data_IF_765456823919
#
_entry.id   IF_765456823919
#
_cell.length_a   1.000
_cell.length_b   1.000
_cell.length_c   1.000
_cell.angle_alpha   90.00
_cell.angle_beta   90.00
_cell.angle_gamma   90.00
#
_symmetry.space_group_name_H-M   'P 1'
#
loop_
_entity.id
_entity.type
_entity.pdbx_description
1 polymer ?
#
# COMPACT_ATOMS: atom_id res chain seq x y z
N UNK A 1 40.25 -74.82 1.11
CA UNK A 1 39.15 -75.87 0.48
C UNK A 1 38.64 -74.85 -0.97
N UNK A 2 39.00 -75.89 -2.40
CA UNK A 2 39.75 -76.78 -2.51
C UNK A 2 39.97 -76.09 -4.10
N UNK A 3 40.84 -76.90 -4.88
CA UNK A 3 41.22 -76.73 -5.98
C UNK A 3 40.09 -78.16 -7.13
N UNK A 4 40.37 -77.94 -7.51
CA UNK A 4 40.14 -78.76 -8.85
C UNK A 4 40.34 -79.08 -10.07
N UNK A 5 41.10 -78.89 -10.68
CA UNK A 5 41.68 -79.02 -12.04
C UNK A 5 41.19 -80.57 -12.72
N UNK A 6 41.32 -80.65 -13.90
CA UNK A 6 41.34 -81.62 -15.12
C UNK A 6 40.42 -82.64 -15.50
N UNK A 7 40.01 -83.52 -16.39
CA UNK A 7 40.89 -83.88 -17.81
C UNK A 7 40.21 -84.26 -18.79
N UNK A 8 40.99 -84.63 -19.96
CA UNK A 8 40.48 -85.93 -20.62
C UNK A 8 39.88 -85.41 -22.21
N UNK A 9 40.53 -84.98 -23.07
CA UNK A 9 41.20 -86.29 -24.05
C UNK A 9 40.50 -86.07 -25.24
N UNK A 10 40.45 -86.74 -26.30
CA UNK A 10 41.86 -87.43 -26.90
C UNK A 10 41.68 -87.41 -28.71
N UNK A 11 43.14 -87.88 -29.19
CA UNK A 11 43.30 -88.09 -30.25
C UNK A 11 42.24 -88.51 -31.62
N UNK A 12 43.57 -88.13 -32.66
CA UNK A 12 44.70 -89.13 -33.05
C UNK A 12 44.43 -89.36 -34.43
N UNK A 13 46.04 -89.00 -34.88
CA UNK A 13 46.56 -89.03 -36.44
C UNK A 13 46.35 -88.64 -37.58
N UNK A 14 47.58 -88.70 -38.38
CA UNK A 14 48.63 -89.16 -38.51
C UNK A 14 49.27 -88.90 -39.86
N UNK A 15 50.64 -88.70 -39.92
CA UNK A 15 51.83 -88.88 -40.68
C UNK A 15 51.74 -88.84 -42.10
N UNK A 16 52.37 -88.52 -42.98
CA UNK A 16 54.31 -88.69 -42.80
C UNK A 16 54.95 -88.05 -44.42
N UNK A 17 56.11 -87.70 -43.85
CA UNK A 17 57.54 -87.80 -44.74
C UNK A 17 57.59 -86.94 -46.44
N UNK A 18 58.53 -86.44 -46.61
CA UNK A 18 59.42 -86.28 -45.86
C UNK A 18 60.54 -85.41 -46.95
N UNK A 19 61.94 -85.20 -46.56
CA UNK A 19 63.22 -84.43 -47.18
C UNK A 19 63.05 -83.72 -49.04
N UNK A 20 64.04 -82.79 -49.06
CA UNK A 20 64.88 -82.90 -49.57
C UNK A 20 65.75 -81.29 -50.03
N UNK A 21 67.10 -81.63 -49.40
CA UNK A 21 68.01 -80.39 -49.49
C UNK A 21 68.58 -80.28 -50.92
N UNK A 22 69.05 -78.88 -51.50
CA UNK A 22 70.22 -78.84 -52.25
C UNK A 22 69.98 -78.61 -53.64
N UNK A 23 69.97 -76.79 -54.26
CA UNK A 23 71.39 -76.65 -54.38
C UNK A 23 71.44 -75.78 -55.67
N UNK A 24 72.30 -74.71 -55.61
CA UNK A 24 72.67 -73.18 -57.23
C UNK A 24 71.98 -73.30 -58.45
N UNK A 25 72.34 -71.69 -58.60
CA UNK A 25 73.01 -70.89 -60.01
C UNK A 25 72.24 -71.97 -60.87
N UNK A 26 71.67 -70.67 -61.88
CA UNK A 26 72.97 -69.29 -62.78
C UNK A 26 71.56 -68.82 -63.50
N UNK A 27 72.17 -67.15 -63.60
CA UNK A 27 72.43 -66.71 -64.91
C UNK A 27 70.70 -65.48 -65.43
N UNK A 28 70.67 -64.46 -65.60
CA UNK A 28 70.62 -63.72 -66.58
C UNK A 28 69.23 -63.27 -66.84
N UNK A 29 69.26 -61.78 -65.96
CA UNK A 29 68.92 -60.24 -66.70
C UNK A 29 67.50 -60.45 -67.29
N UNK A 30 67.24 -59.57 -67.66
CA UNK A 30 66.21 -58.67 -67.87
C UNK A 30 65.24 -57.85 -67.08
N UNK A 31 65.47 -56.76 -65.96
CA UNK A 31 64.32 -55.29 -66.14
C UNK A 31 63.51 -55.39 -66.66
N UNK A 32 61.68 -55.30 -65.76
CA UNK A 32 61.50 -54.08 -65.64
C UNK A 32 60.25 -54.65 -64.31
N UNK A 33 59.76 -53.41 -63.52
CA UNK A 33 59.16 -53.80 -62.29
C UNK A 33 58.06 -54.28 -62.33
N UNK A 34 57.89 -55.31 -61.16
CA UNK A 34 56.68 -56.06 -60.71
C UNK A 34 55.46 -55.46 -60.45
N UNK A 35 54.41 -55.78 -61.45
CA UNK A 35 53.35 -56.23 -60.85
C UNK A 35 51.94 -55.41 -60.10
N UNK A 36 51.33 -54.48 -60.57
CA UNK A 36 50.12 -54.15 -60.68
C UNK A 36 49.05 -55.39 -60.31
N UNK A 37 49.60 -56.05 -58.95
CA UNK A 37 48.34 -56.77 -58.55
C UNK A 37 48.67 -57.53 -56.84
N UNK A 38 47.94 -56.56 -55.98
CA UNK A 38 47.59 -57.03 -54.91
C UNK A 38 46.48 -55.94 -54.17
N UNK A 39 45.35 -55.81 -55.59
CA UNK A 39 44.48 -55.00 -54.59
C UNK A 39 44.28 -56.19 -53.28
N UNK A 40 43.82 -55.54 -52.42
CA UNK A 40 43.30 -54.15 -51.55
C UNK A 40 42.07 -54.30 -51.76
N UNK A 41 41.50 -55.28 -51.38
CA UNK A 41 40.00 -55.84 -50.53
C UNK A 41 39.97 -56.13 -48.89
N UNK A 42 40.98 -56.87 -49.05
CA UNK A 42 41.14 -57.00 -47.37
C UNK A 42 41.27 -56.29 -46.81
N UNK A 43 42.31 -54.97 -46.46
CA UNK A 43 42.50 -54.27 -45.68
C UNK A 43 41.64 -52.86 -46.04
N UNK A 44 41.38 -52.77 -47.06
CA UNK A 44 40.16 -51.41 -47.49
C UNK A 44 38.66 -51.81 -46.61
N UNK A 45 38.26 -52.44 -46.50
CA UNK A 45 36.88 -52.89 -45.43
C UNK A 45 37.13 -53.02 -44.03
N UNK A 46 38.73 -52.99 -43.40
CA UNK A 46 38.88 -52.40 -41.92
C UNK A 46 39.16 -51.10 -41.77
N UNK A 47 39.79 -50.54 -43.34
CA UNK A 47 40.26 -49.24 -42.95
C UNK A 47 38.71 -48.53 -43.07
N UNK A 48 37.35 -48.47 -44.28
CA UNK A 48 36.49 -48.12 -44.25
C UNK A 48 35.74 -47.94 -42.77
N UNK A 49 36.05 -49.29 -42.02
CA UNK A 49 35.55 -49.50 -40.79
C UNK A 49 35.72 -48.40 -39.45
N UNK A 50 37.43 -48.44 -39.62
CA UNK A 50 37.94 -47.62 -38.91
C UNK A 50 37.87 -46.40 -39.34
N UNK A 51 37.50 -45.56 -40.60
CA UNK A 51 37.09 -44.34 -40.97
C UNK A 51 35.54 -44.16 -40.74
N UNK A 52 34.93 -44.68 -40.60
CA UNK A 52 33.80 -44.65 -40.46
C UNK A 52 33.18 -44.84 -38.36
N UNK A 53 34.40 -45.98 -37.77
CA UNK A 53 33.89 -45.43 -36.82
C UNK A 53 34.32 -44.30 -36.24
N UNK A 54 35.97 -43.61 -36.85
CA UNK A 54 36.82 -42.52 -36.47
C UNK A 54 35.32 -41.03 -36.62
N UNK A 55 34.87 -41.43 -37.71
CA UNK A 55 33.98 -40.33 -38.25
C UNK A 55 32.36 -40.21 -37.22
N UNK A 56 32.03 -41.58 -36.73
CA UNK A 56 31.11 -41.38 -35.67
C UNK A 56 31.72 -40.95 -34.20
N UNK A 57 33.14 -41.12 -33.75
CA UNK A 57 33.80 -40.71 -32.76
C UNK A 57 34.04 -39.31 -33.31
N UNK A 58 33.96 -38.59 -34.07
CA UNK A 58 34.03 -36.87 -34.09
C UNK A 58 32.95 -36.55 -34.29
N UNK A 59 31.44 -37.42 -34.48
CA UNK A 59 30.40 -37.05 -34.68
C UNK A 59 29.46 -36.85 -33.09
N UNK A 60 30.43 -37.77 -32.31
CA UNK A 60 29.80 -37.75 -30.83
C UNK A 60 30.38 -36.71 -30.36
N UNK A 61 31.99 -36.77 -30.51
CA UNK A 61 33.19 -35.40 -29.93
C UNK A 61 32.42 -34.01 -30.50
N UNK A 62 31.89 -33.71 -31.48
CA UNK A 62 31.21 -32.88 -32.29
C UNK A 62 29.84 -32.52 -31.42
N UNK A 63 28.61 -33.60 -30.96
CA UNK A 63 27.63 -33.58 -30.15
C UNK A 63 28.13 -33.26 -29.22
N UNK A 64 28.98 -34.16 -28.42
CA UNK A 64 29.02 -33.38 -26.97
C UNK A 64 29.88 -31.74 -26.85
N UNK A 65 30.53 -31.46 -27.57
CA UNK A 65 30.64 -29.90 -27.89
C UNK A 65 29.91 -29.16 -27.61
N UNK A 66 28.63 -29.50 -28.99
CA UNK A 66 27.47 -28.48 -28.94
C UNK A 66 26.65 -28.74 -27.82
N UNK A 67 26.78 -29.80 -27.19
CA UNK A 67 25.58 -29.80 -25.92
C UNK A 67 26.67 -29.09 -24.94
N UNK A 68 27.51 -29.18 -24.53
CA UNK A 68 28.45 -27.96 -23.34
C UNK A 68 28.26 -26.74 -23.74
N UNK A 69 28.26 -26.51 -25.29
CA UNK A 69 28.45 -25.16 -25.71
C UNK A 69 26.69 -24.53 -25.14
N UNK A 70 25.73 -25.12 -25.64
CA UNK A 70 24.49 -24.86 -25.70
C UNK A 70 24.49 -25.00 -23.80
N UNK A 71 24.78 -25.67 -23.07
CA UNK A 71 24.18 -25.93 -21.56
C UNK A 71 25.57 -24.58 -20.95
N UNK A 72 26.51 -23.79 -21.50
CA UNK A 72 27.02 -22.69 -20.83
C UNK A 72 26.18 -21.47 -21.73
N UNK A 73 25.39 -21.43 -22.38
CA UNK A 73 25.11 -20.00 -23.49
C UNK A 73 23.61 -20.44 -22.10
N UNK A 74 22.89 -21.37 -21.86
CA UNK A 74 21.73 -21.31 -21.53
C UNK A 74 21.81 -21.05 -20.26
N UNK A 75 22.93 -20.52 -19.60
CA UNK A 75 23.51 -20.88 -18.05
C UNK A 75 22.93 -21.99 -16.99
N UNK A 76 23.30 -23.13 -17.49
CA UNK A 76 22.64 -24.05 -16.89
C UNK A 76 24.45 -24.60 -16.02
N UNK A 77 24.12 -24.26 -14.83
CA UNK A 77 25.36 -24.29 -13.98
C UNK A 77 24.97 -25.64 -13.29
N UNK A 78 25.92 -26.73 -12.43
CA UNK A 78 25.45 -27.70 -11.07
C UNK A 78 24.68 -27.27 -10.34
N UNK A 79 24.82 -25.89 -10.09
CA UNK A 79 23.94 -25.25 -8.86
C UNK A 79 22.15 -25.09 -9.34
N UNK A 80 22.10 -24.65 -10.62
CA UNK A 80 20.92 -24.11 -10.92
C UNK A 80 20.67 -23.64 -12.74
N UNK A 81 19.96 -22.97 -12.72
CA UNK A 81 19.60 -22.98 -14.40
C UNK A 81 19.66 -21.10 -13.99
N UNK A 82 20.75 -20.80 -14.89
CA UNK A 82 20.46 -19.05 -15.06
C UNK A 82 20.40 -18.62 -13.57
N UNK A 83 20.03 -17.56 -13.53
CA UNK A 83 19.68 -16.81 -12.28
C UNK A 83 18.97 -17.72 -11.01
N UNK A 84 18.15 -18.94 -11.06
CA UNK A 84 17.84 -19.49 -10.31
C UNK A 84 19.14 -20.82 -9.91
N UNK A 85 18.85 -20.53 -8.89
CA UNK A 85 19.50 -21.41 -7.77
C UNK A 85 18.59 -22.59 -6.87
N UNK A 86 18.44 -24.02 -7.20
CA UNK A 86 17.77 -24.53 -6.68
C UNK A 86 18.50 -25.51 -4.96
N UNK A 87 18.19 -25.18 -4.40
CA UNK A 87 18.29 -25.51 -2.56
C UNK A 87 17.51 -26.46 -2.10
N UNK A 88 17.87 -27.40 -1.23
CA UNK A 88 17.03 -28.14 -0.93
C UNK A 88 15.48 -28.13 -0.06
N UNK A 89 15.62 -26.57 0.47
CA UNK A 89 14.97 -25.44 0.59
C UNK A 89 13.84 -24.37 0.10
N UNK A 90 14.78 -23.96 -0.79
CA UNK A 90 14.49 -22.88 -1.28
C UNK A 90 15.01 -22.93 -2.41
N UNK A 91 13.82 -21.68 -3.59
CA UNK A 91 14.34 -21.43 -4.76
C UNK A 91 14.86 -19.81 -4.73
N UNK A 92 16.15 -19.63 -4.89
CA UNK A 92 16.49 -18.50 -5.09
C UNK A 92 17.08 -18.16 -6.32
N UNK A 93 16.39 -16.82 -6.51
CA UNK A 93 16.97 -15.99 -7.81
C UNK A 93 17.13 -14.86 -7.41
N UNK A 94 18.53 -15.04 -8.23
CA UNK A 94 19.77 -13.91 -8.24
C UNK A 94 19.54 -12.42 -9.63
N UNK A 95 18.91 -13.18 -10.48
CA UNK A 95 18.92 -12.42 -11.85
C UNK A 95 17.31 -12.51 -12.47
N UNK A 96 17.32 -12.17 -13.99
CA UNK A 96 15.58 -12.51 -14.18
C UNK A 96 15.26 -13.61 -14.45
N UNK A 97 13.81 -14.13 -14.10
CA UNK A 97 13.52 -15.46 -14.14
C UNK A 97 11.92 -14.84 -14.66
N UNK A 98 11.39 -15.66 -15.92
CA UNK A 98 10.48 -16.20 -16.31
C UNK A 98 9.82 -17.35 -15.81
N UNK A 99 8.20 -17.26 -15.71
CA UNK A 99 7.75 -18.40 -15.31
C UNK A 99 6.77 -18.35 -16.10
N UNK A 100 6.14 -19.16 -17.44
CA UNK A 100 5.53 -19.64 -18.25
C UNK A 100 3.82 -19.61 -17.47
N UNK A 101 3.49 -20.52 -16.90
CA UNK A 101 2.80 -20.52 -15.28
C UNK A 101 2.71 -20.28 -14.10
N UNK A 102 1.83 -20.19 -13.10
CA UNK A 102 1.41 -19.72 -12.08
C UNK A 102 2.81 -20.34 -11.11
N UNK A 103 2.91 -19.77 -10.84
CA UNK A 103 4.21 -20.18 -9.38
C UNK A 103 3.49 -20.15 -8.17
N UNK A 104 3.35 -21.46 -7.51
CA UNK A 104 3.48 -21.30 -5.89
C UNK A 104 4.08 -21.74 -4.75
N UNK A 105 4.10 -20.68 -4.03
CA UNK A 105 5.01 -20.65 -3.11
C UNK A 105 4.42 -20.45 -1.50
N UNK A 106 5.18 -21.43 -0.63
CA UNK A 106 4.78 -21.23 0.24
C UNK A 106 5.28 -19.54 1.57
N UNK A 107 6.30 -19.04 0.66
CA UNK A 107 6.88 -17.86 1.20
C UNK A 107 7.35 -17.37 0.36
N UNK A 108 6.96 -16.17 -0.12
CA UNK A 108 7.96 -15.34 -1.19
C UNK A 108 8.19 -13.86 -0.38
N UNK A 109 9.61 -13.94 -0.23
CA UNK A 109 10.45 -13.11 0.53
C UNK A 109 11.59 -12.17 -0.35
N UNK A 110 12.30 -10.81 -0.21
CA UNK A 110 12.95 -10.57 -1.01
C UNK A 110 14.24 -10.58 0.08
N UNK A 111 15.56 -10.50 -0.30
CA UNK A 111 16.52 -10.43 0.18
C UNK A 111 16.56 -9.38 1.55
N UNK A 112 17.37 -9.29 2.44
CA UNK A 112 17.28 -8.53 3.24
C UNK A 112 17.88 -6.95 3.62
N UNK A 113 16.86 -6.02 3.92
CA UNK A 113 16.60 -4.87 3.71
C UNK A 113 16.49 -3.69 1.95
N UNK A 114 16.55 -5.12 1.51
CA UNK A 114 15.58 -4.56 -0.35
C UNK A 114 14.07 -4.36 -0.82
N UNK A 115 13.64 -3.72 -0.47
CA UNK A 115 11.90 -3.86 -0.93
C UNK A 115 11.61 -4.92 -2.14
N UNK A 116 10.68 -4.97 -1.72
CA UNK A 116 9.81 -5.85 -3.05
C UNK A 116 8.80 -4.77 -3.95
N UNK A 117 9.04 -5.37 -5.01
CA UNK A 117 8.41 -4.52 -6.04
C UNK A 117 7.49 -6.16 -6.81
N UNK A 118 6.25 -5.05 -7.20
CA UNK A 118 5.21 -6.27 -8.23
C UNK A 118 4.82 -5.20 -8.67
N UNK A 119 5.25 -5.39 -9.99
CA UNK A 119 4.96 -4.71 -11.54
C UNK A 119 4.23 -5.50 -12.43
N UNK A 120 2.29 -5.20 -12.47
CA UNK A 120 2.32 -5.61 -13.51
C UNK A 120 0.97 -4.60 -14.22
N UNK A 121 0.90 -4.93 -15.72
CA UNK A 121 0.26 -4.50 -16.71
C UNK A 121 -1.19 -4.78 -16.31
N UNK A 122 -1.91 -5.04 -15.77
CA UNK A 122 -3.04 -5.94 -15.06
C UNK A 122 -3.14 -5.68 -13.71
N UNK A 123 -4.65 -5.87 -13.03
CA UNK A 123 -4.31 -5.65 -11.72
C UNK A 123 -3.81 -6.66 -10.96
N UNK A 124 -3.58 -6.10 -9.65
CA UNK A 124 -3.17 -7.26 -8.73
C UNK A 124 -3.68 -7.50 -7.90
N UNK A 125 -4.00 -9.01 -7.26
CA UNK A 125 -5.15 -9.21 -6.77
C UNK A 125 -4.32 -10.00 -5.81
N UNK A 126 -4.33 -9.80 -4.27
CA UNK A 126 -4.05 -10.05 -2.79
C UNK A 126 -5.27 -10.35 -1.82
N UNK A 127 -5.27 -12.01 -2.22
CA UNK A 127 -6.74 -12.71 -1.40
C UNK A 127 -5.84 -13.20 -0.37
N UNK A 128 -6.01 -13.57 0.81
CA UNK A 128 -6.16 -13.98 2.34
C UNK A 128 -7.17 -15.12 2.33
N UNK A 129 -7.13 -15.86 2.41
CA UNK A 129 -8.25 -17.11 2.64
C UNK A 129 -8.33 -17.74 4.17
N UNK A 130 -9.53 -18.19 4.54
CA UNK A 130 -9.45 -18.73 5.51
C UNK A 130 -9.36 -20.39 5.61
N UNK A 131 -9.10 -21.27 6.83
CA UNK A 131 -9.81 -22.59 7.05
C UNK A 131 -10.01 -23.06 6.20
N UNK A 132 -11.42 -22.80 5.73
CA UNK A 132 -12.43 -23.29 4.77
C UNK A 132 -12.15 -22.98 3.78
N UNK A 133 -10.87 -22.16 3.21
CA UNK A 133 -11.34 -22.22 1.88
C UNK A 133 -12.17 -20.49 1.28
N UNK A 134 -12.70 -19.76 2.17
CA UNK A 134 -13.16 -18.96 2.00
C UNK A 134 -12.43 -17.61 1.67
N UNK A 135 -12.98 -16.67 1.10
CA UNK A 135 -12.07 -15.64 1.16
C UNK A 135 -12.47 -14.33 2.47
N UNK A 136 -11.18 -14.19 3.12
CA UNK A 136 -11.26 -13.89 4.03
C UNK A 136 -10.80 -12.16 4.12
N UNK A 137 -10.21 -11.81 3.37
CA UNK A 137 -9.85 -10.90 2.69
C UNK A 137 -9.32 -10.33 1.47
N UNK A 138 -9.54 -9.45 0.98
CA UNK A 138 -8.83 -8.96 -0.85
C UNK A 138 -8.27 -7.27 -0.81
N UNK A 139 -7.37 -7.08 -1.10
CA UNK A 139 -6.83 -6.14 -2.06
C UNK A 139 -6.69 -6.00 -3.43
N UNK A 140 -7.55 -5.02 -3.83
CA UNK A 140 -6.96 -5.28 -5.58
C UNK A 140 -6.37 -3.99 -5.69
N UNK A 141 -5.71 -4.07 -6.42
CA UNK A 141 -4.60 -3.08 -7.24
C UNK A 141 -5.30 -2.85 -8.72
N UNK A 142 -5.66 -1.89 -9.14
CA UNK A 142 -6.76 -1.22 -10.80
C UNK A 142 -5.89 -0.15 -10.93
N UNK A 143 -6.19 -0.17 -12.34
CA UNK A 143 -6.17 1.31 -13.30
C UNK A 143 -6.73 2.31 -12.77
N UNK A 144 -5.73 3.13 -11.88
CA UNK A 144 -6.41 4.62 -10.84
C UNK A 144 -7.46 4.49 -9.45
N UNK A 145 -7.13 2.67 -9.20
CA UNK A 145 -8.00 2.16 -7.80
C UNK A 145 -7.50 1.31 -6.90
N UNK A 146 -7.50 1.49 -5.91
CA UNK A 146 -7.11 0.95 -4.68
C UNK A 146 -8.54 0.31 -4.08
N UNK A 147 -8.82 -0.92 -4.13
CA UNK A 147 -9.81 -1.41 -3.46
C UNK A 147 -9.26 -2.47 -2.25
N UNK A 148 -9.88 -2.27 -0.89
CA UNK A 148 -10.03 -3.33 0.00
C UNK A 148 -11.37 -3.74 0.46
N UNK A 149 -10.97 -5.21 0.51
CA UNK A 149 -12.67 -5.66 0.86
C UNK A 149 -11.70 -7.08 2.21
N UNK A 150 -12.48 -6.20 3.93
CA UNK A 150 -12.47 -6.80 4.74
C UNK A 150 -12.90 -6.21 5.79
N UNK A 151 -13.28 -7.18 6.90
CA UNK A 151 -14.38 -6.42 7.91
C UNK A 151 -13.68 -5.20 8.53
N UNK A 152 -12.16 -4.96 8.81
CA UNK A 152 -11.39 -3.93 9.11
C UNK A 152 -10.61 -3.84 8.37
N UNK A 153 -10.40 -2.26 7.74
CA UNK A 153 -9.03 -2.09 7.54
C UNK A 153 -7.97 -1.29 8.64
N UNK A 154 -7.28 -1.18 8.47
CA UNK A 154 -6.58 -0.71 9.54
C UNK A 154 -4.97 0.18 9.04
N UNK A 155 -4.71 1.10 9.20
CA UNK A 155 -3.08 2.07 8.90
C UNK A 155 -2.42 1.87 10.36
N UNK A 156 -1.65 1.05 10.29
CA UNK A 156 -0.70 1.18 11.98
C UNK A 156 0.72 2.11 11.42
N UNK A 157 0.87 2.96 12.64
CA UNK A 157 2.48 3.66 12.81
C UNK A 157 3.31 2.74 13.11
N UNK A 158 4.67 3.09 13.40
CA UNK A 158 5.66 2.28 13.69
C UNK A 158 5.76 1.74 15.36
N UNK A 159 4.86 2.14 15.60
CA UNK A 159 4.57 1.83 17.35
C UNK A 159 3.51 0.93 17.32
N UNK A 160 2.60 0.38 16.75
CA UNK A 160 1.72 -0.99 16.04
C UNK A 160 0.27 -0.24 16.78
N UNK A 161 0.33 1.33 17.10
CA UNK A 161 -0.60 2.21 17.00
C UNK A 161 -1.50 2.30 16.02
N UNK A 162 -3.08 2.05 15.92
CA UNK A 162 -3.85 2.21 14.42
C UNK A 162 -3.85 3.85 14.88
N UNK A 163 -3.57 4.60 13.49
CA UNK A 163 -3.66 6.13 13.10
C UNK A 163 -5.19 6.79 12.26
N UNK A 164 -5.66 5.12 11.51
CA UNK A 164 -6.59 5.08 10.90
C UNK A 164 -7.40 3.83 10.97
N UNK A 165 -8.60 3.37 10.99
CA UNK A 165 -9.42 2.67 10.87
C UNK A 165 -10.48 2.52 10.57
N UNK A 166 -11.23 1.54 9.67
CA UNK A 166 -12.31 1.72 9.29
C UNK A 166 -13.09 0.00 9.13
N UNK A 167 -14.41 -0.25 9.73
CA UNK A 167 -15.33 -1.12 9.80
C UNK A 167 -16.54 -0.56 9.52
N UNK A 168 -17.22 -1.76 9.25
CA UNK A 168 -18.80 -1.89 8.81
C UNK A 168 -19.45 -0.65 9.44
N UNK A 169 -18.93 0.15 11.16
CA UNK A 169 -20.18 0.79 11.96
C UNK A 169 -19.32 2.02 11.59
N UNK A 170 -17.84 2.30 11.71
CA UNK A 170 -17.26 3.30 11.93
C UNK A 170 -15.95 3.32 11.03
N UNK A 171 -15.72 4.82 11.07
CA UNK A 171 -14.16 5.08 10.50
C UNK A 171 -13.58 6.33 11.61
N UNK A 172 -12.66 5.61 11.96
CA UNK A 172 -12.00 6.23 13.34
C UNK A 172 -10.26 6.93 12.76
N UNK A 173 -10.48 7.89 12.98
CA UNK A 173 -8.77 8.35 12.91
C UNK A 173 -8.08 9.28 14.02
N UNK A 174 -7.29 8.30 14.44
CA UNK A 174 -6.08 9.03 15.37
C UNK A 174 -4.82 9.40 15.25
N UNK A 175 -4.87 11.03 14.71
CA UNK A 175 -3.59 11.69 14.60
C UNK A 175 -3.66 13.08 15.38
N UNK A 176 -2.66 13.62 15.43
CA UNK A 176 -2.44 14.88 16.52
C UNK A 176 -2.95 15.89 15.63
N UNK A 177 -3.08 16.17 14.33
CA UNK A 177 -3.54 16.99 13.19
C UNK A 177 -4.33 16.16 12.41
N UNK A 178 -5.56 16.50 12.07
CA UNK A 178 -6.47 16.83 11.02
C UNK A 178 -7.18 17.67 10.52
N UNK A 179 -6.61 17.30 9.15
CA UNK A 179 -7.17 18.60 8.35
C UNK A 179 -7.64 17.85 7.03
N UNK A 180 -8.76 17.99 7.15
CA UNK A 180 -10.09 17.83 6.16
C UNK A 180 -9.55 19.32 4.95
N UNK A 181 -8.96 18.63 3.71
CA UNK A 181 -8.72 19.52 2.71
C UNK A 181 -10.15 19.51 1.59
N UNK A 182 -11.45 19.97 1.30
CA UNK A 182 -12.12 20.28 0.24
C UNK A 182 -12.32 21.45 -0.24
N UNK A 183 -12.44 21.60 -1.90
CA UNK A 183 -12.79 22.70 -2.63
C UNK A 183 -13.65 23.29 -1.99
N UNK A 184 -14.93 22.29 -1.79
CA UNK A 184 -16.40 23.38 -1.64
C UNK A 184 -16.76 23.15 -0.11
N UNK A 185 -15.43 23.11 0.98
CA UNK A 185 -16.00 22.78 2.39
C UNK A 185 -16.21 21.45 3.02
N UNK A 186 -17.13 21.08 3.76
CA UNK A 186 -17.01 20.64 5.00
C UNK A 186 -18.46 20.35 5.47
N UNK A 187 -19.23 18.97 4.60
CA UNK A 187 -20.55 19.28 5.65
C UNK A 187 -20.46 17.81 6.46
N UNK A 188 -21.52 18.33 7.85
CA UNK A 188 -21.26 17.55 9.01
C UNK A 188 -23.02 17.29 9.17
N UNK A 189 -23.16 15.57 8.62
CA UNK A 189 -24.55 16.08 8.93
C UNK A 189 -25.05 15.69 10.43
N UNK A 190 -24.37 15.43 11.44
CA UNK A 190 -24.49 14.96 12.84
C UNK A 190 -23.57 16.37 13.62
N UNK A 191 -23.88 15.97 14.89
CA UNK A 191 -22.89 16.83 16.30
C UNK A 191 -21.09 16.21 15.75
N UNK A 192 -20.95 17.65 15.74
CA UNK A 192 -19.49 17.82 16.01
C UNK A 192 -18.73 18.16 17.30
N UNK A 193 -18.05 17.25 18.37
CA UNK A 193 -17.95 17.37 19.65
C UNK A 193 -16.46 17.64 19.34
N UNK A 194 -16.51 19.25 19.71
CA UNK A 194 -14.48 20.25 19.39
C UNK A 194 -14.73 20.49 21.22
N UNK A 195 -13.31 20.70 21.53
CA UNK A 195 -13.09 21.81 22.68
C UNK A 195 -13.24 23.29 22.21
N UNK A 196 -13.04 23.41 21.41
CA UNK A 196 -12.46 25.31 20.44
C UNK A 196 -12.90 25.00 19.16
N UNK A 197 -13.36 26.49 18.75
CA UNK A 197 -13.95 26.25 17.19
C UNK A 197 -13.04 27.75 16.87
N UNK A 198 -12.26 27.50 16.20
CA UNK A 198 -11.02 28.76 15.70
C UNK A 198 -10.95 29.34 13.94
N UNK A 199 -11.16 30.39 13.83
CA UNK A 199 -11.32 30.48 12.49
C UNK A 199 -9.55 30.53 12.14
N UNK A 200 -9.33 30.75 10.93
CA UNK A 200 -7.98 30.73 10.49
C UNK A 200 -7.21 32.70 10.56
N UNK A 201 -6.40 32.51 10.37
CA UNK A 201 -5.67 33.58 10.78
C UNK A 201 -6.70 35.05 9.81
N UNK A 202 -6.76 35.89 10.37
CA UNK A 202 -7.03 37.20 9.77
C UNK A 202 -8.45 37.02 9.03
N UNK A 203 -9.51 35.68 9.51
CA UNK A 203 -10.40 35.72 9.04
C UNK A 203 -11.26 35.34 10.52
N UNK A 204 -12.90 36.20 9.98
CA UNK A 204 -13.74 36.22 11.05
C UNK A 204 -14.54 34.60 10.83
N UNK A 205 -14.63 34.29 12.39
CA UNK A 205 -15.77 32.94 12.55
C UNK A 205 -16.94 33.30 12.06
N UNK A 206 -17.76 32.83 11.32
CA UNK A 206 -18.69 32.70 10.80
C UNK A 206 -19.74 31.84 11.36
N UNK A 207 -21.23 32.56 11.74
CA UNK A 207 -21.48 31.20 12.54
C UNK A 207 -22.94 31.90 11.78
N UNK A 208 -23.81 31.00 10.36
CA UNK A 208 -24.89 31.26 9.76
C UNK A 208 -25.84 30.03 9.98
N UNK A 209 -27.47 30.69 9.84
CA UNK A 209 -28.54 29.56 9.85
C UNK A 209 -29.38 30.38 8.65
N UNK A 210 -29.48 30.12 7.60
CA UNK A 210 -30.12 30.96 6.24
C UNK A 210 -31.19 30.23 6.11
N UNK A 211 -31.82 29.46 6.60
CA UNK A 211 -32.69 29.07 7.12
C UNK A 211 -33.86 28.25 8.24
N UNK A 212 -33.10 28.54 8.73
CA UNK A 212 -33.60 28.38 10.62
C UNK A 212 -33.41 29.42 11.42
N UNK A 213 -32.97 29.08 12.39
CA UNK A 213 -32.56 29.35 13.94
C UNK A 213 -31.04 29.00 14.20
N UNK A 214 -30.35 29.98 14.80
CA UNK A 214 -28.71 29.68 15.34
C UNK A 214 -29.12 29.43 16.74
N UNK A 215 -29.02 28.39 18.22
CA UNK A 215 -29.36 28.08 18.79
C UNK A 215 -27.91 27.66 19.64
N UNK A 216 -27.51 28.97 20.76
CA UNK A 216 -26.28 28.80 21.90
C UNK A 216 -26.73 27.99 22.98
N UNK A 217 -26.35 26.86 23.70
CA UNK A 217 -26.99 26.19 24.59
C UNK A 217 -25.18 25.79 25.83
N UNK A 218 -25.63 27.25 26.62
CA UNK A 218 -24.39 26.53 27.79
C UNK A 218 -24.66 26.18 29.13
N UNK A 219 -23.93 24.97 29.34
CA UNK A 219 -24.23 24.83 31.73
C UNK A 219 -24.45 25.54 32.23
N UNK A 220 -23.06 26.63 32.15
CA UNK A 220 -23.18 27.52 33.25
C UNK A 220 -22.90 29.11 32.61
N UNK A 221 -22.07 29.46 31.94
CA UNK A 221 -22.32 30.90 31.30
C UNK A 221 -21.68 31.04 29.97
N UNK A 222 -22.26 31.70 29.11
CA UNK A 222 -21.73 32.67 28.10
C UNK A 222 -21.14 34.13 28.23
N UNK A 223 -19.60 34.24 27.40
CA UNK A 223 -19.15 35.50 27.82
C UNK A 223 -18.94 35.81 26.18
N UNK A 224 -19.53 36.99 26.00
CA UNK A 224 -19.27 37.51 24.37
C UNK A 224 -18.14 38.82 24.85
N UNK A 225 -17.18 38.69 24.43
CA UNK A 225 -15.91 39.59 24.54
C UNK A 225 -15.59 40.17 22.68
N UNK A 226 -15.49 41.87 23.03
CA UNK A 226 -14.58 42.02 21.96
C UNK A 226 -13.42 43.05 22.49
N UNK A 227 -12.44 42.66 22.85
CA UNK A 227 -11.31 43.16 22.76
C UNK A 227 -10.73 44.73 22.40
N UNK A 228 -11.46 44.83 20.95
CA UNK A 228 -10.90 45.93 20.24
C UNK A 228 -12.00 45.84 19.22
N UNK A 229 -12.69 46.68 18.69
CA UNK A 229 -14.22 47.19 18.19
C UNK A 229 -15.34 47.04 19.10
N UNK A 230 -16.28 46.87 17.74
CA UNK A 230 -18.08 46.82 18.66
C UNK A 230 -18.53 45.53 18.76
N UNK A 231 -19.07 45.37 19.72
CA UNK A 231 -20.29 44.21 19.39
C UNK A 231 -21.90 44.83 19.06
N UNK A 232 -22.61 44.74 17.93
CA UNK A 232 -23.58 44.77 17.30
C UNK A 232 -24.70 43.81 16.81
N UNK A 233 -25.29 44.54 17.60
CA UNK A 233 -26.82 42.88 17.49
C UNK A 233 -28.32 44.07 16.53
N UNK A 234 -28.10 43.11 15.30
CA UNK A 234 -29.07 44.11 14.61
C UNK A 234 -30.38 42.91 14.44
N UNK A 235 -31.48 42.91 14.58
CA UNK A 235 -32.92 42.11 14.22
C UNK A 235 -33.52 43.06 13.27
N UNK A 236 -34.76 42.06 12.55
CA UNK A 236 -35.90 42.75 11.86
C UNK A 236 -36.93 42.91 12.98
N UNK A 237 -37.09 42.57 13.76
CA UNK A 237 -38.14 42.55 14.43
C UNK A 237 -37.65 42.79 15.98
N UNK A 238 -37.56 41.81 17.37
CA UNK A 238 -37.28 42.17 18.31
C UNK A 238 -36.23 41.76 18.71
N UNK A 239 -35.04 42.28 19.61
CA UNK A 239 -34.21 42.19 19.89
C UNK A 239 -34.77 41.98 22.05
N UNK A 240 -34.61 40.48 22.27
CA UNK A 240 -34.88 40.56 23.35
C UNK A 240 -34.26 40.11 24.46
N UNK A 241 -33.98 40.96 25.78
CA UNK A 241 -32.91 40.37 26.50
C UNK A 241 -33.86 40.13 28.02
N UNK A 242 -33.87 39.07 28.81
CA UNK A 242 -34.67 38.51 29.14
C UNK A 242 -33.78 37.85 30.64
N UNK A 243 -33.85 38.27 32.16
CA UNK A 243 -33.42 37.52 32.70
C UNK A 243 -34.36 37.05 33.92
N UNK A 244 -34.27 35.39 34.39
CA UNK A 244 -35.15 34.87 35.16
C UNK A 244 -35.30 35.26 36.49
N UNK A 245 -34.27 35.06 36.84
CA UNK A 245 -34.02 35.04 38.55
C UNK A 245 -32.78 36.12 38.89
N UNK A 246 -32.41 37.20 38.07
CA UNK A 246 -31.01 38.15 37.64
C UNK A 246 -31.55 39.53 37.13
N UNK A 247 -30.92 39.96 36.78
CA UNK A 247 -30.68 41.31 36.49
C UNK A 247 -30.35 41.90 35.36
N UNK A 248 -30.57 42.86 34.34
CA UNK A 248 -29.90 43.02 33.15
C UNK A 248 -29.32 44.32 33.26
N UNK A 249 -27.81 44.39 33.31
CA UNK A 249 -26.70 45.40 33.58
C UNK A 249 -26.39 45.79 32.25
N UNK A 250 -26.51 47.57 31.97
CA UNK A 250 -26.29 48.05 31.20
C UNK A 250 -25.40 49.21 31.57
N UNK A 251 -23.85 48.79 31.64
CA UNK A 251 -23.02 49.49 32.27
C UNK A 251 -21.95 50.51 31.37
N UNK A 252 -22.64 51.98 31.06
CA UNK A 252 -22.21 52.95 30.32
C UNK A 252 -21.95 53.97 30.24
N UNK A 253 -20.81 54.81 29.67
CA UNK A 253 -21.32 56.25 30.59
C UNK A 253 -22.72 56.75 29.30
N UNK A 254 -22.54 56.20 28.24
CA UNK A 254 -23.64 56.49 27.51
C UNK A 254 -24.55 55.92 27.19
N UNK A 255 -25.93 55.58 27.77
CA UNK A 255 -27.28 55.14 26.98
C UNK A 255 -28.11 55.50 25.73
N UNK A 256 -27.74 55.26 24.88
CA UNK A 256 -29.07 56.28 23.59
C UNK A 256 -29.85 55.02 23.49
N UNK A 257 -31.38 55.84 23.80
CA UNK A 257 -32.38 55.15 23.42
C UNK A 257 -33.31 56.17 22.11
N UNK A 258 -33.20 55.79 20.99
CA UNK A 258 -32.93 57.11 19.93
C UNK A 258 -34.79 56.62 19.35
N UNK A 259 -35.40 57.42 18.83
CA UNK A 259 -36.53 57.32 18.21
C UNK A 259 -37.84 57.18 19.14
N UNK A 260 -37.80 57.37 20.24
CA UNK A 260 -38.61 57.19 21.31
C UNK A 260 -39.86 58.52 20.91
N UNK A 261 -41.20 57.94 20.16
CA UNK A 261 -42.07 58.70 20.41
C UNK A 261 -42.35 59.50 21.76
N UNK A 262 -42.99 61.26 21.08
CA UNK A 262 -42.77 61.36 22.18
C UNK A 262 -44.46 61.98 22.60
N UNK A 263 -44.99 61.54 23.84
CA UNK A 263 -46.87 61.91 23.69
C UNK A 263 -47.40 63.20 23.50
N UNK A 264 -48.33 63.08 23.30
CA UNK A 264 -49.07 64.40 22.84
C UNK A 264 -49.79 64.69 24.19
N UNK A 265 -50.02 65.99 24.54
CA UNK A 265 -51.06 66.35 25.70
C UNK A 265 -52.10 65.98 25.52
N UNK A 266 -52.83 65.51 24.53
CA UNK A 266 -54.33 64.51 24.39
C UNK A 266 -54.15 63.19 24.55
N UNK A 267 -54.41 62.86 25.99
CA UNK A 267 -54.02 61.24 25.93
C UNK A 267 -54.40 60.47 27.37
N UNK A 268 -54.61 59.45 27.60
CA UNK A 268 -54.66 58.79 28.97
C UNK A 268 -53.48 59.35 29.91
N UNK A 269 -53.19 59.53 30.90
CA UNK A 269 -52.62 60.04 31.92
C UNK A 269 -51.00 58.59 31.97
N UNK A 270 -49.77 59.61 31.67
CA UNK A 270 -48.83 58.68 31.08
C UNK A 270 -47.42 58.80 32.45
N UNK A 271 -47.04 57.68 32.35
CA UNK A 271 -45.98 58.35 33.13
C UNK A 271 -44.42 58.34 32.87
N UNK A 272 -43.92 59.24 33.77
CA UNK A 272 -42.15 59.68 33.63
C UNK A 272 -41.51 58.50 33.52
N UNK A 273 -40.10 57.77 33.07
CA UNK A 273 -39.00 57.10 33.75
C UNK A 273 -37.90 57.83 34.18
N UNK A 274 -37.50 57.68 35.42
CA UNK A 274 -37.06 58.06 35.99
C UNK A 274 -35.33 57.09 36.43
N UNK A 275 -34.31 57.29 36.47
CA UNK A 275 -33.08 56.55 36.32
C UNK A 275 -32.63 57.11 38.18
N UNK A 276 -32.48 56.24 38.72
CA UNK A 276 -31.71 56.63 40.29
C UNK A 276 -30.05 56.79 39.68
N UNK A 277 -29.20 57.39 40.89
CA UNK A 277 -27.59 57.07 40.50
C UNK A 277 -27.15 55.65 40.65
N UNK A 278 -27.75 55.11 41.09
CA UNK A 278 -27.56 53.29 40.97
C UNK A 278 -27.48 52.32 39.80
N UNK A 279 -28.36 53.21 38.82
CA UNK A 279 -29.22 52.86 37.51
C UNK A 279 -30.20 52.07 37.54
N UNK A 280 -30.93 52.02 38.56
CA UNK A 280 -32.40 51.82 38.51
C UNK A 280 -33.43 52.40 38.01
N UNK A 281 -34.48 52.17 37.12
CA UNK A 281 -35.43 52.88 36.65
C UNK A 281 -36.56 52.78 37.54
N UNK A 282 -37.69 54.05 37.52
CA UNK A 282 -38.60 53.68 38.03
C UNK A 282 -39.90 54.67 37.59
N UNK A 283 -40.80 54.02 37.69
CA UNK A 283 -42.18 54.89 36.98
C UNK A 283 -42.78 56.31 38.07
N UNK A 284 -42.34 57.69 37.81
CA UNK A 284 -42.73 58.52 38.32
C UNK A 284 -44.44 58.87 37.15
N UNK A 285 -44.55 59.99 38.20
CA UNK A 285 -46.21 60.33 37.69
C UNK A 285 -46.08 61.67 36.87
N UNK A 286 -46.53 61.85 35.49
CA UNK A 286 -46.63 62.94 34.52
C UNK A 286 -45.99 64.82 35.70
N UNK A 287 -44.94 65.44 35.03
CA UNK A 287 -44.68 66.73 35.19
C UNK A 287 -44.13 66.66 37.02
N UNK A 288 -44.16 65.60 37.99
CA UNK A 288 -43.59 66.11 39.24
C UNK A 288 -41.74 65.61 39.03
N UNK A 289 -41.42 66.13 40.20
CA UNK A 289 -39.28 65.92 40.20
C UNK A 289 -39.33 64.30 39.80
N UNK A 290 -38.31 63.72 39.22
CA UNK A 290 -37.71 62.57 40.08
C UNK A 290 -37.44 62.17 41.15
N UNK A 291 -37.88 61.81 42.27
CA UNK A 291 -37.72 61.27 43.39
C UNK A 291 -38.07 60.30 43.85
N UNK A 292 -37.53 59.07 44.13
CA UNK A 292 -37.82 58.22 45.06
C UNK A 292 -37.29 58.15 46.20
N UNK A 293 -37.89 57.35 46.86
CA UNK A 293 -37.47 57.03 48.36
C UNK A 293 -36.26 55.69 48.39
N UNK A 294 -36.09 55.46 49.14
CA UNK A 294 -34.85 54.58 49.75
C UNK A 294 -35.06 53.30 49.21
N UNK A 295 -35.97 52.48 49.54
CA UNK A 295 -36.81 51.47 49.12
C UNK A 295 -36.78 51.49 47.93
N UNK A 296 -36.65 52.27 46.68
CA UNK A 296 -37.09 51.97 45.28
C UNK A 296 -35.59 52.27 44.38
N UNK A 297 -35.18 53.06 45.28
CA UNK A 297 -33.46 53.46 44.68
C UNK A 297 -32.64 52.49 45.64
N UNK A 298 -32.49 51.92 46.48
CA UNK A 298 -31.61 51.50 47.15
C UNK A 298 -30.35 52.24 47.54
N UNK A 299 -31.16 53.95 48.51
CA UNK A 299 -29.93 54.50 48.62
C UNK A 299 -29.52 53.60 50.22
N UNK A 300 -28.49 53.39 50.49
CA UNK A 300 -27.51 53.06 51.77
C UNK A 300 -26.96 54.11 52.39
#
# INVERSE_FOLDING_TARGET
MANLSHDYASNSLGCRFGDKLTTYNHGSSKMTDSTIYRIGIYGWRKRCLYAMILLLIVLIVANITVTFWIMSIMGFTLDGIGGMRISKAKIEVTGEAEFVNAVYLQRLSSASKVPMFIESDRAVLLTARDKTGNISSRLVLKDNQIQAICDRFEVVNRDGKAVFSATENEVAVRVENLRIISEGGSVFDGSIQTSVIRPEADMPLLLESPTRGMEVRVAQDIEILSRAGDIKAEALHNIVFQSANGEIVLNSPNIYVDRLMRGTEKGHMQYQVCLCENGRLFLAHNGVDCRASSDVCGFR
#
